data_IF_300782071206
#
_entry.id   IF_300782071206
#
_cell.length_a   1.000
_cell.length_b   1.000
_cell.length_c   1.000
_cell.angle_alpha   90.00
_cell.angle_beta   90.00
_cell.angle_gamma   90.00
#
_symmetry.space_group_name_H-M   'P 1'
#
loop_
_entity.id
_entity.type
_entity.pdbx_description
1 polymer ?
#
# COMPACT_ATOMS: atom_id res chain seq x y z
N UNK A 1 17.07 6.71 -0.30
CA UNK A 1 15.70 6.81 0.37
C UNK A 1 14.45 7.46 -0.80
N UNK A 2 13.45 7.08 -1.83
CA UNK A 2 13.12 7.56 -2.96
C UNK A 2 11.59 6.67 -2.85
N UNK A 3 11.32 7.05 -1.49
CA UNK A 3 9.63 7.14 -1.80
C UNK A 3 8.77 8.44 -2.34
N UNK A 4 7.90 7.16 -3.31
CA UNK A 4 7.13 7.93 -3.84
C UNK A 4 5.29 7.52 -4.02
N UNK A 5 4.41 8.63 -4.62
CA UNK A 5 3.12 8.41 -4.28
C UNK A 5 2.76 7.99 -5.46
N UNK A 6 1.52 7.12 -5.81
CA UNK A 6 1.06 6.86 -7.05
C UNK A 6 -0.87 6.99 -6.64
N UNK A 7 -1.57 8.07 -7.25
CA UNK A 7 -2.77 8.13 -6.86
C UNK A 7 -3.14 7.30 -8.80
N UNK A 8 -4.78 6.37 -8.24
CA UNK A 8 -4.98 5.91 -9.27
C UNK A 8 -6.90 6.18 -8.73
N UNK A 9 -7.49 5.84 -10.07
CA UNK A 9 -8.81 6.03 -10.11
C UNK A 9 -9.32 4.68 -9.66
N UNK A 10 -8.81 3.29 -9.22
CA UNK A 10 -8.79 2.37 -8.56
C UNK A 10 -7.18 1.53 -7.25
N UNK A 11 -7.50 0.98 -6.96
CA UNK A 11 -6.44 0.28 -6.16
C UNK A 11 -5.29 -0.36 -7.03
N UNK A 12 -6.34 -1.13 -8.12
CA UNK A 12 -5.10 -1.95 -9.26
C UNK A 12 -4.71 -1.25 -10.35
N UNK A 13 -5.40 0.35 -10.70
CA UNK A 13 -4.88 1.13 -11.43
C UNK A 13 -3.53 2.00 -11.07
N UNK A 14 -3.71 2.15 -8.84
CA UNK A 14 -2.05 2.63 -8.36
C UNK A 14 -1.08 1.63 -8.22
N UNK A 15 -1.38 0.50 -8.03
CA UNK A 15 -0.61 -0.97 -7.85
C UNK A 15 0.20 -0.89 -9.75
N UNK A 16 -0.64 -1.03 -10.16
CA UNK A 16 0.16 -0.72 -11.83
C UNK A 16 0.94 0.28 -12.33
N UNK A 17 0.54 1.88 -11.96
CA UNK A 17 1.32 2.71 -12.28
C UNK A 17 2.75 2.44 -10.75
N UNK A 18 2.59 1.75 -9.67
CA UNK A 18 3.85 1.78 -9.22
C UNK A 18 4.76 0.43 -9.68
N UNK A 19 4.13 -0.70 -10.10
CA UNK A 19 4.60 -1.59 -10.61
C UNK A 19 5.35 -0.94 -12.33
N UNK A 20 4.90 -0.22 -13.23
CA UNK A 20 5.52 0.65 -13.88
C UNK A 20 6.66 1.58 -14.11
N UNK A 21 6.48 2.22 -12.06
CA UNK A 21 7.75 3.22 -12.13
C UNK A 21 8.27 2.82 -11.02
N UNK A 22 8.14 1.79 -10.80
CA UNK A 22 8.99 0.72 -9.51
C UNK A 22 10.01 -0.64 -10.21
N UNK A 23 9.44 -1.16 -10.51
CA UNK A 23 8.87 -2.30 -11.05
C UNK A 23 8.32 -3.19 -10.70
N UNK A 24 8.49 -4.97 -10.69
CA UNK A 24 7.81 -5.80 -10.00
C UNK A 24 8.10 -5.87 -8.17
N UNK A 25 9.42 -5.02 -7.77
CA UNK A 25 10.03 -5.63 -6.70
C UNK A 25 9.32 -4.57 -5.55
N UNK A 26 8.58 -3.35 -6.22
CA UNK A 26 8.25 -2.18 -5.39
C UNK A 26 7.14 -2.84 -4.10
N UNK A 27 7.92 -2.78 -2.84
CA UNK A 27 7.18 -2.00 -1.84
C UNK A 27 6.14 -0.92 -1.25
N UNK A 28 5.07 -1.54 -0.92
CA UNK A 28 4.13 -0.74 -0.69
C UNK A 28 3.93 -0.37 0.79
N UNK A 29 4.02 0.58 1.04
CA UNK A 29 3.95 1.41 2.78
C UNK A 29 2.83 1.35 3.05
N UNK A 30 1.70 1.80 1.86
CA UNK A 30 0.49 2.84 2.54
C UNK A 30 -0.30 2.82 1.47
N UNK A 31 -1.28 2.13 1.43
CA UNK A 31 -2.57 2.53 0.57
C UNK A 31 -4.07 2.77 1.22
N UNK A 32 -4.45 4.18 0.56
CA UNK A 32 -5.46 5.11 1.51
C UNK A 32 -6.42 4.99 -0.14
N UNK A 33 -7.59 4.92 0.43
CA UNK A 33 -8.79 5.69 -0.35
C UNK A 33 -9.04 7.28 0.31
N UNK A 34 -9.05 8.10 -0.80
CA UNK A 34 -9.79 8.97 -0.67
C UNK A 34 -11.16 9.36 -1.07
N UNK A 35 -11.59 10.58 -0.95
CA UNK A 35 -12.76 10.81 -0.70
C UNK A 35 -13.72 11.30 -1.99
N UNK A 36 -12.90 11.17 -2.91
CA UNK A 36 -13.37 11.06 -4.52
C UNK A 36 -13.38 9.62 -4.95
N UNK A 37 -13.04 9.16 -4.28
CA UNK A 37 -12.99 7.43 -4.60
C UNK A 37 -11.65 6.77 -5.37
N UNK A 38 -10.82 7.35 -5.16
CA UNK A 38 -9.50 7.05 -5.74
C UNK A 38 -8.58 6.83 -4.73
N UNK A 39 -7.47 6.11 -5.42
CA UNK A 39 -6.73 5.67 -4.29
C UNK A 39 -5.28 6.28 -4.28
N UNK A 40 -4.93 6.20 -3.07
CA UNK A 40 -3.07 6.84 -3.16
C UNK A 40 -2.46 5.60 -2.48
N UNK A 41 -1.60 4.81 -3.33
CA UNK A 41 0.02 4.21 -2.86
C UNK A 41 0.88 4.59 -2.71
N UNK A 42 1.45 4.49 -1.34
CA UNK A 42 2.79 5.43 -1.04
C UNK A 42 4.04 4.06 -0.96
N UNK A 43 4.71 4.21 -2.10
CA UNK A 43 5.51 3.11 -2.38
C UNK A 43 7.37 3.25 -2.79
N UNK A 44 7.92 2.38 -2.66
CA UNK A 44 9.51 2.42 -2.69
C UNK A 44 10.24 0.84 -3.47
N UNK A 45 11.02 1.11 -4.16
CA UNK A 45 11.78 -0.04 -4.77
C UNK A 45 12.35 -0.72 -3.85
N UNK A 46 12.40 -1.95 -3.86
CA UNK A 46 13.30 -3.05 -2.87
C UNK A 46 14.77 -2.63 -2.84
N UNK A 47 15.45 -2.56 -3.41
CA UNK A 47 16.69 -1.78 -3.39
C UNK A 47 16.59 -0.75 -2.81
N UNK A 48 15.94 -0.30 -2.31
CA UNK A 48 15.95 1.29 -1.36
C UNK A 48 15.51 0.83 -0.26
N UNK A 49 14.65 -0.29 0.02
CA UNK A 49 13.91 -0.71 1.62
C UNK A 49 15.41 -1.15 2.15
N UNK A 50 16.15 -1.88 1.41
CA UNK A 50 17.38 -2.23 1.86
C UNK A 50 18.51 -1.51 2.52
N UNK A 51 18.15 -0.11 2.45
CA UNK A 51 19.17 0.67 3.16
C UNK A 51 18.49 1.40 3.85
N UNK A 52 17.02 0.93 4.59
CA UNK A 52 16.23 1.85 5.63
C UNK A 52 15.59 1.12 6.47
N UNK A 53 15.69 -0.33 6.63
CA UNK A 53 14.60 -1.12 7.88
C UNK A 53 15.98 -2.37 8.06
N UNK A 54 16.04 -2.92 9.83
CA UNK A 54 16.19 -4.08 10.28
C UNK A 54 15.22 -4.95 10.26
N UNK A 55 14.97 -6.01 9.77
CA UNK A 55 13.83 -6.98 9.74
C UNK A 55 12.17 -6.62 10.59
N UNK A 56 11.94 -5.76 10.30
CA UNK A 56 10.66 -5.13 11.43
C UNK A 56 9.19 -5.36 10.88
N UNK A 57 8.60 -6.27 10.72
CA UNK A 57 7.52 -6.00 11.40
C UNK A 57 6.25 -5.91 10.22
N UNK A 58 5.63 -6.94 9.31
CA UNK A 58 4.27 -6.39 8.56
C UNK A 58 3.44 -6.59 9.86
N UNK A 59 2.78 -5.04 9.48
CA UNK A 59 2.07 -4.46 10.20
C UNK A 59 1.55 -3.59 8.90
N UNK A 60 0.70 -3.49 8.78
CA UNK A 60 -0.86 -3.75 8.96
C UNK A 60 -1.62 -4.54 7.55
N UNK A 61 -2.51 -5.81 8.15
CA UNK A 61 -3.25 -5.84 7.59
C UNK A 61 -4.31 -5.80 8.70
N UNK A 62 -4.42 -4.83 8.95
CA UNK A 62 -6.31 -4.62 9.89
C UNK A 62 -7.43 -4.65 8.89
N UNK A 63 -7.20 -6.48 7.98
CA UNK A 63 -8.92 -6.95 8.28
C UNK A 63 -9.46 -7.10 10.11
N UNK A 64 -10.51 -6.35 9.42
CA UNK A 64 -11.35 -5.87 10.69
C UNK A 64 -11.83 -7.42 11.05
N UNK A 65 -12.14 -7.55 12.35
CA UNK A 65 -12.30 -8.22 12.61
C UNK A 65 -14.12 -8.48 12.98
N UNK A 66 -14.89 -9.24 11.71
CA UNK A 66 -16.23 -9.36 11.48
C UNK A 66 -17.13 -9.45 12.71
N UNK A 67 -17.90 -8.97 13.54
CA UNK A 67 -18.85 -9.29 14.66
C UNK A 67 -20.01 -8.99 14.17
N UNK A 68 -21.05 -10.18 14.06
CA UNK A 68 -22.23 -10.49 13.76
C UNK A 68 -22.83 -10.22 14.96
N UNK A 69 -23.40 -9.08 15.33
CA UNK A 69 -24.37 -8.35 16.26
C UNK A 69 -25.32 -9.49 16.08
N UNK A 70 -25.48 -10.13 16.98
CA UNK A 70 -26.38 -11.46 17.32
C UNK A 70 -27.63 -10.65 18.20
N UNK A 71 -28.94 -10.70 17.70
CA UNK A 71 -30.26 -9.97 18.53
C UNK A 71 -30.50 -10.88 19.41
N UNK A 72 -30.91 -9.76 20.32
CA UNK A 72 -31.89 -10.68 21.36
C UNK A 72 -33.13 -10.30 20.88
#
# INVERSE_FOLDING_TARGET
MNIRKFTGATSRDALRLVREALGADAVVLSNRTLDDGSVEIVALADSDLAAVAPPAAARARTLAPRAPESVP
#
